data_IF_431789510016
#
_entry.id   IF_431789510016
#
_cell.length_a   1.000
_cell.length_b   1.000
_cell.length_c   1.000
_cell.angle_alpha   90.00
_cell.angle_beta   90.00
_cell.angle_gamma   90.00
#
_symmetry.space_group_name_H-M   'P 1'
#
loop_
_entity.id
_entity.type
_entity.pdbx_description
1 polymer ?
#
# COMPACT_ATOMS: atom_id res chain seq x y z
N UNK A 1 0.42 -13.02 16.96
CA UNK A 1 1.38 -14.38 16.64
C UNK A 1 2.13 -14.50 15.91
N UNK A 2 3.21 -14.71 15.77
CA UNK A 2 4.75 -15.24 14.56
C UNK A 2 3.51 -16.37 14.01
N UNK A 3 3.54 -16.34 13.07
CA UNK A 3 3.39 -17.73 11.49
C UNK A 3 4.74 -17.70 11.40
N UNK A 4 5.04 -19.14 12.02
CA UNK A 4 6.16 -19.41 11.15
C UNK A 4 6.31 -20.19 9.66
N UNK A 5 6.88 -19.63 8.75
CA UNK A 5 6.43 -19.50 7.43
C UNK A 5 6.70 -21.30 7.14
N UNK A 6 6.71 -21.85 7.83
CA UNK A 6 7.08 -23.62 8.29
C UNK A 6 5.72 -23.94 7.86
N UNK A 7 5.12 -23.76 8.43
CA UNK A 7 3.73 -23.88 8.29
C UNK A 7 2.55 -23.72 7.52
N UNK A 8 3.07 -23.23 6.42
CA UNK A 8 2.41 -22.96 5.46
C UNK A 8 2.83 -23.94 4.32
N UNK A 9 1.59 -24.27 4.05
CA UNK A 9 1.92 -25.97 3.05
C UNK A 9 2.20 -25.42 1.49
N UNK A 10 3.49 -25.00 1.48
CA UNK A 10 3.76 -24.16 0.25
C UNK A 10 4.61 -25.12 -0.38
N UNK A 11 5.03 -25.31 -1.57
CA UNK A 11 5.82 -25.92 -2.15
C UNK A 11 7.21 -25.05 -2.37
N UNK A 12 8.32 -26.47 -1.87
CA UNK A 12 9.98 -25.68 -1.69
C UNK A 12 10.28 -24.76 -2.60
N UNK A 13 10.03 -24.63 -4.15
CA UNK A 13 10.18 -23.26 -4.81
C UNK A 13 9.37 -21.89 -4.30
N UNK A 14 8.06 -22.02 -3.88
CA UNK A 14 7.62 -21.05 -3.08
C UNK A 14 8.19 -20.66 -2.09
N UNK A 15 8.28 -21.63 -1.28
CA UNK A 15 8.47 -21.12 0.32
C UNK A 15 10.13 -20.27 0.37
N UNK A 16 10.94 -20.87 -1.04
CA UNK A 16 12.61 -20.38 -0.73
C UNK A 16 11.98 -18.85 -1.43
N UNK A 17 11.09 -18.61 -2.57
CA UNK A 17 10.67 -17.16 -3.04
C UNK A 17 10.10 -16.25 -1.67
N UNK A 18 9.14 -16.82 -1.14
CA UNK A 18 8.93 -15.85 0.24
C UNK A 18 9.83 -15.76 1.04
N UNK A 19 11.09 -16.63 1.30
CA UNK A 19 12.56 -16.17 2.45
C UNK A 19 13.13 -15.44 1.60
N UNK A 20 12.76 -14.63 0.53
CA UNK A 20 14.15 -13.55 -0.40
C UNK A 20 14.18 -12.43 0.58
N UNK A 21 15.43 -11.92 1.28
CA UNK A 21 15.56 -11.05 2.09
C UNK A 21 15.49 -10.09 1.11
N UNK A 22 14.32 -8.84 1.59
CA UNK A 22 14.37 -7.57 0.67
C UNK A 22 15.15 -6.41 1.58
N UNK A 23 15.58 -5.18 0.57
CA UNK A 23 16.30 -4.11 1.14
C UNK A 23 15.67 -2.95 1.65
N UNK A 24 14.97 -3.31 2.26
CA UNK A 24 13.97 -2.38 3.24
C UNK A 24 14.07 -2.08 4.56
N UNK A 25 13.96 -0.83 4.93
CA UNK A 25 14.15 -0.71 6.68
C UNK A 25 12.92 -1.38 7.14
N UNK A 26 13.65 -1.93 8.83
CA UNK A 26 12.41 -2.91 9.58
C UNK A 26 11.69 -1.62 10.07
N UNK A 27 11.43 -0.61 9.95
CA UNK A 27 10.29 0.39 10.22
C UNK A 27 8.95 0.02 9.58
N UNK A 28 9.07 0.18 7.83
CA UNK A 28 8.35 -0.66 7.08
C UNK A 28 7.70 -1.61 7.30
N UNK A 29 7.78 -2.82 8.08
CA UNK A 29 7.11 -4.04 8.77
C UNK A 29 6.52 -3.82 9.81
N UNK A 30 6.89 -2.58 10.46
CA UNK A 30 6.27 -2.26 11.95
C UNK A 30 5.20 -1.20 11.74
N UNK A 31 5.51 -0.78 10.11
CA UNK A 31 4.08 0.24 9.70
C UNK A 31 3.05 -0.38 9.24
N UNK A 32 3.31 -1.73 8.71
CA UNK A 32 1.92 -2.43 8.53
C UNK A 32 1.05 -2.80 9.34
N UNK A 33 0.01 -2.14 9.02
CA UNK A 33 -1.50 -2.69 9.97
C UNK A 33 -1.49 -4.24 9.17
N UNK A 34 -1.89 -5.48 9.79
CA UNK A 34 -2.38 -6.30 8.86
C UNK A 34 -4.08 -6.44 8.87
N UNK A 35 -4.47 -5.87 9.59
CA UNK A 35 -6.36 -6.38 9.68
C UNK A 35 -6.40 -4.58 9.20
N UNK A 36 -5.98 -3.93 8.61
CA UNK A 36 -6.42 -2.37 8.74
C UNK A 36 -6.10 -2.09 7.04
N UNK A 37 -7.39 -1.27 6.60
CA UNK A 37 -7.12 -1.52 4.56
C UNK A 37 -6.64 0.32 4.72
N UNK A 38 -6.72 0.95 5.76
CA UNK A 38 -5.98 2.30 5.66
C UNK A 38 -4.69 2.26 6.26
N UNK A 39 -3.65 3.18 5.77
CA UNK A 39 -2.59 3.30 6.28
C UNK A 39 -2.67 4.66 6.52
N UNK A 40 -1.71 4.61 8.14
CA UNK A 40 -1.38 5.74 8.51
C UNK A 40 -0.20 6.26 8.13
N UNK A 41 -0.20 7.58 8.88
CA UNK A 41 0.50 8.69 8.44
C UNK A 41 2.14 8.57 9.01
N UNK A 42 3.35 8.54 8.12
CA UNK A 42 4.44 8.38 8.99
C UNK A 42 5.06 9.74 9.20
N UNK A 43 5.71 9.77 10.10
CA UNK A 43 6.61 11.20 10.53
C UNK A 43 7.46 11.28 9.59
N UNK A 44 8.16 12.19 9.46
CA UNK A 44 9.45 12.41 8.42
C UNK A 44 10.56 11.73 8.72
N UNK A 45 11.06 10.94 9.82
CA UNK A 45 11.95 10.44 10.01
C UNK A 45 11.14 8.63 9.60
N UNK A 46 10.14 8.65 9.83
CA UNK A 46 9.68 7.48 9.33
C UNK A 46 9.75 7.51 7.88
N UNK A 47 9.38 8.21 7.25
CA UNK A 47 9.68 8.55 6.05
C UNK A 47 10.83 8.77 5.10
N UNK A 48 11.35 9.21 5.51
CA UNK A 48 12.99 9.25 5.42
C UNK A 48 13.72 7.47 5.38
N UNK A 49 13.07 6.84 6.47
CA UNK A 49 13.86 5.56 6.41
C UNK A 49 12.91 4.54 5.40
N UNK A 50 11.63 4.68 5.75
CA UNK A 50 10.95 3.79 4.50
C UNK A 50 10.92 4.10 2.89
N UNK A 51 10.63 5.27 2.51
CA UNK A 51 10.73 5.86 1.08
C UNK A 51 12.12 5.82 0.41
N UNK A 52 12.96 4.38 0.59
CA UNK A 52 13.78 3.79 -0.54
C UNK A 52 12.99 3.45 -1.61
N UNK A 53 13.99 4.00 -2.84
CA UNK A 53 13.86 3.25 -3.95
C UNK A 53 14.35 1.90 -4.00
N UNK A 54 15.21 1.86 -3.49
CA UNK A 54 15.66 0.34 -3.40
C UNK A 54 15.03 -0.53 -2.54
N UNK A 55 14.03 -0.08 -1.67
CA UNK A 55 13.00 -0.96 -1.26
C UNK A 55 12.18 -1.44 -2.03
N UNK A 56 11.71 -0.35 -2.64
CA UNK A 56 10.16 -0.42 -3.75
C UNK A 56 10.48 -1.15 -4.47
N UNK A 57 11.65 -1.37 -4.96
CA UNK A 57 12.50 -2.31 -6.10
C UNK A 57 12.79 -3.65 -5.41
N UNK A 58 13.14 -3.91 -4.40
CA UNK A 58 13.65 -4.89 -3.71
C UNK A 58 12.23 -5.55 -3.63
N UNK A 59 11.21 -5.13 -3.39
CA UNK A 59 9.52 -6.09 -2.85
C UNK A 59 8.81 -6.14 -4.26
N UNK A 60 8.95 -5.13 -5.67
CA UNK A 60 8.82 -5.65 -6.71
C UNK A 60 9.45 -6.50 -7.66
N UNK A 61 10.57 -6.81 -7.44
CA UNK A 61 11.69 -7.71 -7.60
C UNK A 61 10.88 -9.17 -6.81
N UNK A 62 10.64 -9.14 -5.58
CA UNK A 62 10.33 -10.25 -5.09
C UNK A 62 8.90 -10.99 -5.62
N UNK A 63 8.07 -9.59 -5.36
CA UNK A 63 6.41 -10.26 -5.78
C UNK A 63 6.69 -10.59 -7.06
N UNK A 64 7.84 -10.70 -8.29
CA UNK A 64 7.91 -11.12 -9.32
C UNK A 64 8.45 -12.47 -9.33
N UNK A 65 9.38 -12.73 -8.37
CA UNK A 65 10.05 -13.92 -7.96
C UNK A 65 8.93 -14.63 -7.36
N UNK A 66 8.01 -14.33 -6.42
CA UNK A 66 6.89 -15.57 -6.39
C UNK A 66 6.15 -15.72 -7.14
N UNK A 67 5.61 -14.42 -8.14
CA UNK A 67 4.93 -15.15 -9.37
C UNK A 67 5.43 -16.36 -10.29
N UNK A 68 6.53 -16.29 -10.31
CA UNK A 68 7.46 -17.19 -11.09
C UNK A 68 7.50 -18.25 -10.29
N UNK A 69 7.51 -18.50 -9.17
CA UNK A 69 7.72 -19.37 -8.69
C UNK A 69 6.34 -20.49 -7.60
N UNK A 70 5.22 -20.28 -7.31
CA UNK A 70 4.32 -20.44 -6.58
C UNK A 70 3.14 -20.50 -7.53
N UNK A 71 2.77 -21.84 -7.38
CA UNK A 71 1.95 -22.44 -7.87
C UNK A 71 0.06 -21.50 -7.36
N UNK A 72 -0.55 -20.63 -8.40
CA UNK A 72 -1.27 -19.99 -7.54
C UNK A 72 -3.18 -20.70 -7.35
N UNK A 73 -2.92 -22.20 -7.24
CA UNK A 73 -3.93 -22.91 -6.65
C UNK A 73 -3.60 -23.79 -5.17
N UNK A 74 -2.14 -24.32 -5.13
CA UNK A 74 -1.91 -24.63 -4.07
C UNK A 74 -0.99 -24.19 -2.97
N UNK A 75 -0.22 -22.69 -3.37
CA UNK A 75 0.61 -22.47 -2.69
C UNK A 75 0.10 -20.81 -2.76
N UNK A 76 -1.05 -20.70 -1.42
CA UNK A 76 -2.06 -20.03 -0.41
C UNK A 76 -1.41 -19.83 1.10
N UNK A 77 -1.62 -18.60 0.70
CA UNK A 77 -1.45 -17.88 2.24
C UNK A 77 -2.40 -17.66 3.07
N UNK A 78 -3.37 -18.61 4.06
CA UNK A 78 -3.73 -18.47 4.74
C UNK A 78 -3.98 -17.11 6.27
N UNK A 79 -5.00 -16.64 5.68
CA UNK A 79 -5.16 -15.36 6.99
C UNK A 79 -6.49 -14.73 7.04
N UNK A 80 -6.87 -14.83 8.35
CA UNK A 80 -8.63 -14.80 8.71
C UNK A 80 -9.46 -15.62 8.51
N UNK A 81 -8.99 -16.97 7.78
CA UNK A 81 -9.79 -18.02 7.63
C UNK A 81 -9.81 -17.99 5.95
N UNK A 82 -9.46 -16.93 5.33
CA UNK A 82 -9.17 -16.41 3.92
C UNK A 82 -8.16 -17.46 3.56
N UNK A 83 -8.20 -17.96 2.28
CA UNK A 83 -6.81 -18.29 1.46
C UNK A 83 -6.64 -16.87 0.68
N UNK A 84 -5.38 -16.40 0.46
CA UNK A 84 -4.55 -15.66 -0.83
C UNK A 84 -3.73 -16.14 -1.20
N UNK A 85 -3.36 -15.19 -2.51
CA UNK A 85 -1.97 -15.93 -2.95
C UNK A 85 -1.12 -15.30 -2.43
N UNK A 86 -0.33 -16.32 -2.79
CA UNK A 86 1.61 -16.09 -2.15
C UNK A 86 1.66 -14.64 -1.95
N UNK A 87 1.42 -13.80 -3.25
CA UNK A 87 1.79 -12.49 -2.83
C UNK A 87 1.41 -11.99 -2.35
N UNK A 88 0.39 -11.72 -1.29
CA UNK A 88 -0.46 -10.88 -0.81
C UNK A 88 0.31 -11.02 0.47
N UNK A 89 1.38 -11.18 0.95
CA UNK A 89 2.69 -10.90 1.93
C UNK A 89 3.29 -9.39 0.89
N UNK A 90 3.87 -9.77 0.27
CA UNK A 90 4.51 -8.40 -0.32
C UNK A 90 3.77 -7.29 -1.19
N UNK A 91 2.18 -7.77 -1.71
CA UNK A 91 1.26 -7.23 -1.71
C UNK A 91 0.96 -5.69 -0.53
N UNK A 92 0.94 -6.27 0.10
CA UNK A 92 0.79 -5.63 1.46
C UNK A 92 1.80 -4.24 1.60
N UNK A 93 3.26 -4.75 1.94
CA UNK A 93 4.07 -4.16 1.77
C UNK A 93 4.29 -3.22 0.38
N UNK A 94 3.94 -3.40 -0.88
CA UNK A 94 3.87 -2.64 -1.45
C UNK A 94 2.91 -1.34 -1.53
N UNK A 95 1.84 -1.97 -0.75
CA UNK A 95 0.43 -1.26 -0.77
C UNK A 95 0.46 -0.36 0.16
N UNK A 96 1.33 -0.26 1.27
CA UNK A 96 1.63 0.67 2.71
C UNK A 96 2.39 1.70 1.98
N UNK A 97 3.86 0.80 1.58
CA UNK A 97 4.68 1.52 1.25
C UNK A 97 4.34 2.95 -0.01
N UNK A 98 3.37 2.00 -1.08
CA UNK A 98 2.88 3.10 -2.19
C UNK A 98 2.38 4.20 -1.84
N UNK A 99 1.12 3.72 -0.90
CA UNK A 99 0.52 4.84 -0.02
C UNK A 99 1.21 5.70 0.51
N UNK A 100 1.95 5.77 1.36
CA UNK A 100 2.93 6.47 2.65
C UNK A 100 4.23 7.51 1.99
N UNK A 101 4.43 7.01 0.84
CA UNK A 101 5.64 7.31 0.15
C UNK A 101 5.17 8.28 -1.43
N UNK A 102 3.87 8.43 -1.10
CA UNK A 102 3.24 9.14 -2.51
C UNK A 102 3.56 10.69 -2.26
N UNK A 103 4.05 11.40 -3.06
CA UNK A 103 4.83 12.86 -3.05
C UNK A 103 3.52 13.47 -3.77
N UNK A 104 2.76 14.51 -3.57
CA UNK A 104 2.63 15.88 -4.23
C UNK A 104 2.92 15.91 -5.57
N UNK A 105 2.31 16.20 -6.70
CA UNK A 105 2.91 16.27 -8.07
C UNK A 105 3.38 17.30 -8.13
N UNK A 106 3.03 18.75 -7.05
CA UNK A 106 3.43 20.15 -7.52
C UNK A 106 4.66 20.57 -7.07
N UNK A 107 4.94 20.22 -5.48
CA UNK A 107 5.65 20.52 -4.54
C UNK A 107 7.06 19.42 -4.51
N UNK A 108 6.79 18.13 -4.50
CA UNK A 108 7.51 16.88 -4.80
C UNK A 108 7.60 16.40 -2.61
N UNK A 109 7.24 16.88 -2.37
CA UNK A 109 7.33 16.52 -0.83
C UNK A 109 5.90 15.24 -0.61
N UNK A 110 6.36 14.80 0.52
CA UNK A 110 5.64 13.78 1.07
C UNK A 110 4.28 14.02 1.48
N UNK A 111 3.39 13.08 1.02
CA UNK A 111 1.77 13.94 0.98
C UNK A 111 1.77 13.38 2.58
N UNK A 112 2.23 12.53 3.26
CA UNK A 112 1.90 12.64 5.03
C UNK A 112 2.55 13.87 6.04
N UNK A 113 3.79 14.46 5.02
CA UNK A 113 3.90 15.83 5.94
C UNK A 113 3.08 16.60 5.64
N UNK A 114 2.28 17.13 4.10
CA UNK A 114 1.42 18.10 3.70
C UNK A 114 0.29 17.87 4.68
N UNK A 115 -0.35 17.03 4.90
CA UNK A 115 -1.72 16.46 5.64
C UNK A 115 -1.36 16.24 7.09
N UNK A 116 -0.36 16.36 7.23
CA UNK A 116 0.16 16.30 8.47
C UNK A 116 0.32 17.74 9.12
N UNK A 117 0.91 18.96 8.09
CA UNK A 117 0.62 20.53 8.23
C UNK A 117 -0.78 21.03 8.74
N UNK A 118 -1.76 20.44 7.87
CA UNK A 118 -3.24 20.48 8.48
C UNK A 118 -3.84 20.90 9.54
N UNK A 119 -3.71 19.64 10.10
CA UNK A 119 -3.59 19.45 12.01
C UNK A 119 -3.51 20.64 12.39
N UNK A 120 -2.56 21.92 11.79
CA UNK A 120 -2.17 23.23 12.98
C UNK A 120 -2.76 24.18 12.25
N UNK A 121 -3.95 24.07 11.00
CA UNK A 121 -4.70 24.72 10.75
C UNK A 121 -6.25 25.20 11.61
N UNK A 122 -6.47 26.28 11.56
CA UNK A 122 -7.82 26.27 12.29
C UNK A 122 -8.66 26.82 11.73
N UNK A 123 -9.30 25.44 11.25
CA UNK A 123 -10.59 25.16 10.51
C UNK A 123 -10.23 24.32 9.47
N UNK A 124 -10.32 23.09 9.33
CA UNK A 124 -10.32 22.47 8.04
C UNK A 124 -10.50 22.72 6.71
N UNK A 125 -9.54 23.20 5.67
CA UNK A 125 -10.67 23.82 4.66
C UNK A 125 -10.83 22.75 3.53
N UNK A 126 -12.12 22.94 2.92
CA UNK A 126 -12.58 22.20 1.73
C UNK A 126 -11.54 22.16 0.96
N UNK A 127 -10.75 22.81 0.52
CA UNK A 127 -9.63 23.02 -0.23
C UNK A 127 -8.80 22.04 0.19
N UNK A 128 -8.50 21.11 1.24
CA UNK A 128 -7.94 20.43 1.74
C UNK A 128 -7.88 18.84 0.72
N UNK A 129 -9.23 18.31 0.48
CA UNK A 129 -9.48 17.47 -0.30
C UNK A 129 -9.86 17.56 -1.80
N UNK A 130 -9.12 18.92 -2.34
CA UNK A 130 -9.29 18.60 -3.78
C UNK A 130 -7.57 18.82 -4.10
N UNK A 131 -7.11 18.42 -2.56
CA UNK A 131 -5.62 18.45 -2.66
C UNK A 131 -4.95 17.48 -3.32
N UNK A 132 -3.58 17.12 -4.18
CA UNK A 132 -3.17 16.02 -4.40
C UNK A 132 -2.85 15.03 -3.46
N UNK A 133 -2.38 15.43 -2.47
CA UNK A 133 -2.09 14.70 -1.03
C UNK A 133 -3.36 14.16 -0.45
N UNK A 134 -4.39 14.73 -0.43
CA UNK A 134 -5.72 13.79 -0.43
C UNK A 134 -6.22 12.55 -1.32
N UNK A 135 -6.15 13.67 -2.60
CA UNK A 135 -6.72 12.69 -3.83
C UNK A 135 -5.79 11.16 -4.12
N UNK A 136 -4.51 11.69 -4.32
CA UNK A 136 -3.44 11.31 -4.81
C UNK A 136 -3.56 9.42 -3.73
N UNK A 137 -3.43 9.92 -2.72
CA UNK A 137 -2.98 8.25 -1.79
C UNK A 137 -4.70 7.71 -1.58
N UNK A 138 -5.61 8.36 -1.70
CA UNK A 138 -6.96 7.64 -2.13
C UNK A 138 -7.09 6.98 -3.38
N UNK A 139 -6.38 7.11 -4.24
CA UNK A 139 -6.35 6.79 -5.93
C UNK A 139 -5.57 5.15 -5.69
N UNK A 140 -4.24 5.68 -5.15
CA UNK A 140 -3.41 4.53 -4.58
C UNK A 140 -4.03 3.21 -3.94
N UNK A 141 -5.03 3.68 -3.06
CA UNK A 141 -5.26 3.24 -1.85
C UNK A 141 -6.70 2.02 -2.65
N UNK A 142 -7.01 2.67 -3.46
CA UNK A 142 -8.46 1.96 -4.46
C UNK A 142 -8.07 0.94 -5.48
N UNK A 143 -6.66 1.19 -6.02
CA UNK A 143 -6.21 0.62 -7.26
C UNK A 143 -5.56 -0.90 -6.56
N UNK A 144 -6.00 -0.79 -5.21
CA UNK A 144 -5.16 -2.37 -4.55
C UNK A 144 -6.64 -2.67 -4.26
N UNK A 145 -6.51 -4.05 -4.19
CA UNK A 145 -7.49 -5.14 -3.34
C UNK A 145 -7.08 -5.18 -2.14
N UNK A 146 -6.69 -4.78 -1.47
CA UNK A 146 -6.33 -4.42 0.22
C UNK A 146 -6.98 -3.21 1.04
N UNK A 147 -6.88 -1.46 -0.52
CA UNK A 147 -7.51 -0.88 0.06
C UNK A 147 -8.53 -0.54 -0.27
N UNK A 148 -9.32 -1.51 -1.16
CA UNK A 148 -10.20 -0.68 -2.20
C UNK A 148 -11.76 -1.15 -0.84
N UNK A 149 -12.56 0.08 -1.26
CA UNK A 149 -13.88 -0.09 -0.55
C UNK A 149 -14.80 0.99 -1.43
N UNK A 150 -15.87 -0.10 -1.61
CA UNK A 150 -16.92 0.62 -2.59
C UNK A 150 -17.53 2.13 -2.25
N UNK A 151 -17.47 2.29 -0.94
CA UNK A 151 -17.81 3.62 -1.14
C UNK A 151 -16.90 4.60 -0.77
N UNK A 152 -15.74 4.64 -0.23
CA UNK A 152 -14.81 5.23 -0.83
C UNK A 152 -14.29 5.49 -2.18
N UNK A 153 -14.72 4.53 -3.34
CA UNK A 153 -14.64 4.85 -4.49
C UNK A 153 -15.69 5.81 -5.13
N UNK A 154 -16.99 5.27 -4.47
CA UNK A 154 -18.05 6.57 -4.36
C UNK A 154 -17.54 7.58 -4.31
N UNK A 155 -17.32 8.13 -2.72
CA UNK A 155 -16.58 9.51 -2.50
C UNK A 155 -15.27 9.58 -3.38
N UNK A 156 -14.52 9.56 -3.48
CA UNK A 156 -13.18 9.81 -4.50
C UNK A 156 -13.80 10.25 -6.23
N UNK A 157 -14.70 9.46 -6.38
CA UNK A 157 -15.36 9.86 -7.33
C UNK A 157 -16.36 11.22 -7.38
N UNK A 158 -17.24 11.52 -6.34
CA UNK A 158 -17.87 12.83 -5.89
C UNK A 158 -16.28 13.93 -6.32
N UNK A 159 -15.52 13.46 -5.49
CA UNK A 159 -14.32 14.39 -4.78
C UNK A 159 -13.94 15.08 -6.48
N UNK A 160 -13.41 13.68 -7.08
CA UNK A 160 -12.47 14.16 -8.31
C UNK A 160 -14.12 14.90 -9.22
N UNK A 161 -14.50 15.00 -9.33
CA UNK A 161 -15.79 15.16 -9.49
C UNK A 161 -15.94 17.10 -8.99
N UNK A 162 -15.93 16.91 -8.02
CA UNK A 162 -16.33 18.31 -7.21
C UNK A 162 -15.14 19.12 -7.62
N UNK A 163 -13.47 18.91 -7.54
CA UNK A 163 -12.45 19.32 -7.41
C UNK A 163 -12.12 19.03 -9.31
N UNK A 164 -12.68 18.88 -9.57
CA UNK A 164 -12.83 19.24 -11.54
C UNK A 164 -11.76 18.70 -11.97
N UNK A 165 -10.76 18.06 -11.25
CA UNK A 165 -9.53 16.63 -11.37
C UNK A 165 -10.01 15.37 -12.30
N UNK A 166 -9.36 15.50 -13.76
CA UNK A 166 -9.69 13.94 -14.60
C UNK A 166 -8.01 13.57 -14.46
N UNK A 167 -7.17 13.80 -13.52
CA UNK A 167 -5.81 13.46 -13.78
C UNK A 167 -5.92 12.03 -13.01
N UNK A 168 -6.90 11.11 -12.28
CA UNK A 168 -7.01 10.30 -11.90
C UNK A 168 -7.81 9.23 -12.95
N UNK A 169 -7.01 8.07 -13.22
CA UNK A 169 -7.42 6.90 -13.82
C UNK A 169 -9.32 6.37 -12.86
N UNK A 170 -10.06 6.08 -13.21
CA UNK A 170 -11.03 5.24 -12.28
C UNK A 170 -10.55 4.07 -11.79
N UNK A 171 -10.19 3.98 -10.28
CA UNK A 171 -9.47 2.86 -9.68
C UNK A 171 -10.55 1.53 -9.93
N UNK A 172 -9.57 0.67 -10.20
CA UNK A 172 -10.42 -0.59 -10.77
C UNK A 172 -9.53 -1.53 -9.70
N UNK A 173 -9.45 -2.52 -8.66
CA UNK A 173 -8.77 -3.04 -8.01
C UNK A 173 -8.45 -4.36 -8.84
N UNK A 174 -7.64 -4.78 -8.71
CA UNK A 174 -7.35 -6.56 -9.18
C UNK A 174 -7.91 -7.56 -8.08
N UNK A 175 -8.53 -8.34 -8.30
CA UNK A 175 -9.55 -9.52 -7.30
C UNK A 175 -7.96 -10.08 -6.84
N UNK A 176 -8.34 -10.57 -5.56
CA UNK A 176 -8.10 -11.67 -4.67
C UNK A 176 -8.74 -12.79 -5.15
#
# INVERSE_FOLDING_TARGET
>A
MKMSYETLNLSGLCFEALNTTVKCSDRLAKHIAWDASSVGLLDRVGLADVCEDTCRQSLVDLRTKILGSCDTNTDTIQYSYLNFPATYIVDRYLYFYDVSCYKDSSSGKFCDTVVAGWRNETGGSEAHYCDDCWLGPMSVQLKSPIGFNKYRAQEFASLTRSCSVDAYAKPTPTPY
#
